data_IF_351197353980
#
_entry.id   IF_351197353980
#
_cell.length_a   1.000
_cell.length_b   1.000
_cell.length_c   1.000
_cell.angle_alpha   90.00
_cell.angle_beta   90.00
_cell.angle_gamma   90.00
#
_symmetry.space_group_name_H-M   'P 1'
#
loop_
_entity.id
_entity.type
_entity.pdbx_description
1 polymer ?
#
# COMPACT_ATOMS: atom_id res chain seq x y z
N UNK A 1 14.46 -17.73 9.79
CA UNK A 1 13.67 -17.54 10.56
C UNK A 1 13.52 -16.10 9.96
N UNK A 2 12.18 -15.37 10.19
CA UNK A 2 12.00 -13.84 9.82
C UNK A 2 12.37 -13.23 11.27
N UNK A 3 13.30 -12.41 11.70
CA UNK A 3 13.73 -11.65 12.86
C UNK A 3 13.44 -10.17 13.08
N UNK A 4 13.23 -9.71 13.69
CA UNK A 4 13.05 -8.14 13.48
C UNK A 4 13.65 -7.66 14.67
N UNK A 5 14.30 -6.45 14.21
CA UNK A 5 13.95 -5.33 13.24
C UNK A 5 14.49 -5.78 12.06
N UNK A 6 13.69 -5.45 11.20
CA UNK A 6 13.77 -5.34 9.11
C UNK A 6 14.34 -3.95 8.68
N UNK A 7 15.13 -3.52 8.31
CA UNK A 7 15.49 -2.66 7.08
C UNK A 7 15.08 -3.05 5.80
N UNK A 8 14.33 -1.64 5.32
CA UNK A 8 13.75 -1.88 4.00
C UNK A 8 14.81 -0.49 3.26
N UNK A 9 14.18 -0.99 1.82
CA UNK A 9 14.74 0.28 0.95
C UNK A 9 14.20 0.14 -0.35
N UNK A 10 13.35 0.99 -1.13
CA UNK A 10 12.05 1.32 -1.80
C UNK A 10 12.40 2.24 -3.19
N UNK A 11 12.35 1.58 -4.18
CA UNK A 11 11.64 2.40 -5.06
C UNK A 11 10.09 2.35 -5.34
N UNK A 12 9.38 3.52 -5.54
CA UNK A 12 8.25 3.50 -5.05
C UNK A 12 7.04 3.97 -6.44
N UNK A 13 6.07 3.79 -7.08
CA UNK A 13 5.14 4.37 -7.44
C UNK A 13 3.93 4.24 -7.06
N UNK A 14 3.44 5.51 -6.85
CA UNK A 14 2.16 5.50 -6.18
C UNK A 14 1.20 6.73 -6.81
N UNK A 15 0.01 6.17 -7.54
CA UNK A 15 -0.80 6.87 -7.75
C UNK A 15 -2.08 7.06 -6.94
N UNK A 16 -2.88 8.33 -6.98
CA UNK A 16 -3.63 8.57 -6.23
C UNK A 16 -4.75 8.61 -6.88
N UNK A 17 -5.32 7.68 -6.88
CA UNK A 17 -6.76 7.08 -7.73
C UNK A 17 -8.09 7.73 -6.86
N UNK A 18 -8.73 8.11 -8.11
CA UNK A 18 -10.49 8.24 -7.68
C UNK A 18 -10.70 7.46 -8.69
N UNK A 19 -12.24 6.81 -8.51
CA UNK A 19 -13.37 5.71 -8.67
C UNK A 19 -14.14 6.90 -8.90
N UNK A 20 -14.83 6.34 -10.30
CA UNK A 20 -15.82 7.20 -10.67
C UNK A 20 -17.07 6.90 -10.10
N UNK A 21 -17.51 5.95 -9.30
CA UNK A 21 -18.23 5.76 -8.25
C UNK A 21 -17.63 4.76 -7.39
N UNK A 22 -18.18 5.21 -5.97
CA UNK A 22 -17.84 3.86 -4.91
C UNK A 22 -17.43 2.57 -4.87
N UNK A 23 -16.98 1.97 -4.29
CA UNK A 23 -17.16 0.26 -4.88
C UNK A 23 -16.86 -0.02 -3.08
N UNK A 24 -17.51 -1.57 -3.05
CA UNK A 24 -17.27 -2.27 -1.49
C UNK A 24 -15.77 -3.19 -1.76
N UNK A 25 -14.82 -2.02 -0.86
CA UNK A 25 -13.25 -2.83 -1.14
C UNK A 25 -13.04 -3.68 -0.29
N UNK A 26 -14.36 -3.99 0.84
CA UNK A 26 -14.27 -4.95 2.20
C UNK A 26 -14.57 -6.39 1.54
N UNK A 27 -14.55 -6.64 -0.31
CA UNK A 27 -14.70 -8.03 -0.67
C UNK A 27 -13.39 -8.58 -1.08
N UNK A 28 -12.39 -7.82 -1.19
CA UNK A 28 -11.01 -7.77 -1.16
C UNK A 28 -9.80 -8.37 0.33
N UNK A 29 -10.99 -7.81 1.00
CA UNK A 29 -10.35 -8.38 2.87
C UNK A 29 -10.86 -9.32 3.33
N UNK A 30 -10.09 -10.44 3.68
CA UNK A 30 -10.85 -12.11 4.35
C UNK A 30 -11.25 -12.03 5.38
N UNK A 31 -10.72 -11.44 6.52
CA UNK A 31 -10.75 -11.23 7.42
C UNK A 31 -11.89 -10.00 8.25
N UNK A 32 -12.82 -9.78 6.65
CA UNK A 32 -13.92 -8.41 6.54
C UNK A 32 -14.97 -8.72 7.65
N UNK A 33 -15.13 -10.20 8.87
CA UNK A 33 -16.05 -10.31 9.47
C UNK A 33 -15.96 -9.57 10.46
N UNK A 34 -14.42 -9.47 10.57
CA UNK A 34 -13.69 -9.22 12.14
C UNK A 34 -13.73 -7.64 12.24
N UNK A 35 -13.44 -6.84 11.08
CA UNK A 35 -13.61 -5.33 11.02
C UNK A 35 -14.43 -4.97 12.13
N UNK A 36 -14.23 -4.03 12.86
CA UNK A 36 -15.15 -3.43 13.83
C UNK A 36 -16.54 -2.41 12.73
N UNK A 37 -17.49 -2.13 12.42
CA UNK A 37 -18.66 -1.61 11.99
C UNK A 37 -18.21 -0.52 11.18
N UNK A 38 -17.32 0.73 11.83
CA UNK A 38 -16.95 1.92 11.30
C UNK A 38 -16.31 2.12 10.43
N UNK A 39 -14.79 1.13 10.31
CA UNK A 39 -14.00 0.80 9.22
C UNK A 39 -14.80 -0.26 8.06
N UNK A 40 -15.56 -1.24 8.38
CA UNK A 40 -16.25 -2.19 7.60
C UNK A 40 -17.45 -0.84 6.34
N UNK A 41 -17.72 -0.36 7.23
CA UNK A 41 -18.66 0.89 6.64
C UNK A 41 -17.61 1.88 5.61
N UNK A 42 -16.86 2.66 6.24
CA UNK A 42 -15.42 3.18 5.34
C UNK A 42 -15.39 2.40 4.31
N UNK A 43 -14.75 0.82 3.80
CA UNK A 43 -14.57 0.07 3.36
C UNK A 43 -15.54 -0.26 1.90
N UNK A 44 -17.00 0.11 2.54
CA UNK A 44 -17.98 0.05 1.38
C UNK A 44 -18.42 0.76 0.55
N UNK A 45 -17.60 2.16 0.99
CA UNK A 45 -18.01 3.34 0.30
C UNK A 45 -16.90 4.40 -0.16
N UNK A 46 -15.64 3.42 -0.35
CA UNK A 46 -14.40 3.71 -1.01
C UNK A 46 -14.54 4.47 -2.33
N UNK A 47 -14.53 5.84 -2.18
CA UNK A 47 -14.25 6.26 -3.59
C UNK A 47 -12.62 6.58 -4.17
N UNK A 48 -11.57 6.53 -3.19
CA UNK A 48 -10.49 7.19 -3.04
C UNK A 48 -9.38 6.30 -2.53
N UNK A 49 -8.23 5.42 -3.46
CA UNK A 49 -7.31 4.92 -2.72
C UNK A 49 -6.02 5.47 -3.14
N UNK A 50 -4.64 4.48 -2.84
CA UNK A 50 -3.52 4.92 -3.20
C UNK A 50 -3.34 3.40 -3.68
N UNK A 51 -2.81 3.58 -5.10
CA UNK A 51 -2.44 1.97 -5.87
C UNK A 51 -0.79 1.98 -5.99
N UNK A 52 0.08 1.68 -4.86
CA UNK A 52 1.57 1.83 -4.85
C UNK A 52 2.17 0.56 -5.52
N UNK A 53 3.20 1.01 -6.09
CA UNK A 53 4.03 -0.33 -6.96
C UNK A 53 5.34 -0.30 -6.47
N UNK A 54 5.89 -0.96 -5.82
CA UNK A 54 7.13 -0.97 -5.34
C UNK A 54 8.44 -1.90 -5.70
N UNK A 55 9.75 -1.24 -6.12
CA UNK A 55 10.43 -2.47 -6.28
C UNK A 55 11.28 -2.42 -4.58
N UNK A 56 11.62 -3.50 -3.55
CA UNK A 56 12.23 -3.44 -2.22
C UNK A 56 13.23 -4.58 -2.31
N UNK A 57 14.23 -3.76 -1.52
CA UNK A 57 14.90 -4.67 -0.76
C UNK A 57 14.93 -4.51 0.71
N UNK A 58 14.82 -5.94 1.14
CA UNK A 58 14.58 -5.67 2.49
C UNK A 58 15.26 -7.19 3.37
N UNK A 59 16.20 -6.78 3.89
CA UNK A 59 16.14 -7.56 5.30
C UNK A 59 15.01 -8.60 5.83
N UNK A 60 15.53 -10.27 5.98
CA UNK A 60 14.90 -11.11 7.27
C UNK A 60 15.64 -11.32 8.33
N UNK A 61 16.32 -11.19 8.22
CA UNK A 61 17.51 -11.03 9.37
C UNK A 61 18.68 -10.63 9.43
N UNK A 62 19.77 -10.31 10.32
CA UNK A 62 20.94 -10.21 10.25
C UNK A 62 21.96 -10.92 9.35
N UNK A 63 21.68 -11.89 8.54
CA UNK A 63 22.35 -12.33 7.57
C UNK A 63 21.88 -13.18 6.44
N UNK A 64 20.55 -12.53 6.18
CA UNK A 64 19.83 -12.32 4.50
C UNK A 64 18.91 -11.37 4.58
N UNK A 65 18.86 -11.20 3.23
CA UNK A 65 18.04 -10.18 2.39
C UNK A 65 17.29 -10.55 1.15
N UNK A 66 15.90 -10.02 0.71
CA UNK A 66 15.02 -10.53 -0.26
C UNK A 66 15.22 -8.66 -1.44
N UNK A 67 15.37 -9.75 -2.38
CA UNK A 67 14.41 -8.75 -3.30
C UNK A 67 13.42 -8.83 -3.75
N UNK A 68 12.39 -8.01 -3.33
CA UNK A 68 10.84 -8.28 -4.16
C UNK A 68 10.04 -7.16 -4.87
N UNK A 69 8.93 -7.19 -5.43
CA UNK A 69 8.05 -6.60 -5.95
C UNK A 69 6.61 -6.85 -5.08
N UNK A 70 6.47 -5.33 -4.91
CA UNK A 70 4.72 -4.77 -3.97
C UNK A 70 3.91 -4.12 -4.91
N UNK A 71 2.83 -4.55 -4.79
CA UNK A 71 1.28 -3.92 -5.32
C UNK A 71 0.88 -3.74 -4.13
N UNK A 72 0.59 -2.96 -3.55
CA UNK A 72 -0.25 -2.59 -2.24
C UNK A 72 -1.80 -1.38 -2.95
N UNK A 73 -2.27 -1.83 -2.11
CA UNK A 73 -3.71 -1.08 -2.32
C UNK A 73 -4.29 -0.44 -0.93
N UNK A 74 -4.02 0.99 -0.70
CA UNK A 74 -4.73 0.80 0.47
C UNK A 74 -5.24 2.14 0.63
N UNK A 75 -6.10 2.42 1.54
CA UNK A 75 -7.38 2.99 1.43
C UNK A 75 -7.42 4.74 2.68
N UNK A 76 -7.62 5.87 2.14
CA UNK A 76 -7.68 6.51 3.27
C UNK A 76 -9.04 6.39 4.28
N UNK A 77 -8.63 6.18 5.49
CA UNK A 77 -9.85 5.80 6.98
C UNK A 77 -9.22 6.74 7.99
N UNK A 78 -10.91 7.29 8.75
CA UNK A 78 -10.86 7.94 10.11
C UNK A 78 -11.16 7.09 11.36
N UNK A 79 -10.25 6.86 12.30
CA UNK A 79 -10.20 6.26 12.79
C UNK A 79 -10.26 7.18 14.27
N UNK A 80 -11.28 7.67 15.16
CA UNK A 80 -11.02 8.51 16.14
C UNK A 80 -11.02 9.79 15.91
N UNK A 81 -11.66 10.74 14.85
CA UNK A 81 -10.71 11.64 14.15
C UNK A 81 -9.49 11.79 13.38
N UNK A 82 -9.14 10.76 13.52
CA UNK A 82 -7.36 10.91 13.10
C UNK A 82 -7.88 10.10 11.84
N UNK A 83 -6.89 10.54 10.54
CA UNK A 83 -6.62 9.97 9.08
C UNK A 83 -5.60 9.22 8.97
N UNK A 84 -5.55 7.75 8.86
CA UNK A 84 -4.91 6.72 8.24
C UNK A 84 -5.06 6.62 6.76
N UNK A 85 -3.79 5.48 6.97
CA UNK A 85 -4.30 4.42 5.51
C UNK A 85 -4.44 2.80 6.06
N UNK A 86 -6.05 2.22 5.78
CA UNK A 86 -5.96 1.19 5.90
C UNK A 86 -4.97 0.42 4.65
N UNK A 87 -4.33 -0.95 4.74
CA UNK A 87 -4.33 -1.66 4.02
C UNK A 87 -4.98 -2.67 3.06
N UNK A 88 -5.87 -2.41 2.41
CA UNK A 88 -6.76 -3.82 1.70
C UNK A 88 -6.45 -5.11 1.66
N UNK A 89 -5.33 -4.71 0.23
CA UNK A 89 -4.34 -5.79 -0.29
C UNK A 89 -3.03 -5.63 -0.91
N UNK A 90 -2.26 -6.33 -0.26
CA UNK A 90 -0.99 -6.62 -0.94
C UNK A 90 -0.76 -7.70 -1.85
N UNK A 91 -0.26 -7.09 -2.97
CA UNK A 91 0.63 -8.82 -3.81
C UNK A 91 1.78 -8.49 -4.05
N UNK A 92 3.20 -9.35 -3.67
CA UNK A 92 4.24 -9.81 -3.62
C UNK A 92 4.55 -10.83 -4.12
N UNK A 93 6.21 -10.82 -4.73
CA UNK A 93 6.54 -11.68 -5.54
C UNK A 93 7.54 -12.30 -4.78
N UNK A 94 7.42 -12.16 -3.85
CA UNK A 94 8.15 -13.46 -2.56
C UNK A 94 7.85 -13.38 -1.46
N UNK A 95 7.64 -14.95 -1.18
CA UNK A 95 7.20 -15.67 -0.23
C UNK A 95 7.10 -15.42 1.20
N UNK A 96 8.93 -15.00 1.53
CA UNK A 96 9.19 -14.02 2.92
C UNK A 96 8.48 -12.81 3.06
N UNK A 97 8.33 -11.93 2.14
CA UNK A 97 7.34 -10.84 2.09
C UNK A 97 5.99 -10.90 2.10
N UNK A 98 5.40 -12.32 1.67
CA UNK A 98 4.06 -12.76 1.78
C UNK A 98 3.61 -12.72 3.94
N UNK A 99 4.59 -13.67 4.23
CA UNK A 99 4.88 -14.65 5.55
C UNK A 99 5.10 -13.47 6.40
N UNK A 100 6.32 -12.39 6.71
CA UNK A 100 6.63 -11.63 7.10
C UNK A 100 5.11 -10.37 7.14
N UNK A 101 4.11 -9.96 5.94
CA UNK A 101 3.12 -9.50 5.78
C UNK A 101 2.02 -9.95 7.22
N UNK A 102 1.53 -11.25 6.38
CA UNK A 102 0.96 -11.56 7.43
C UNK A 102 1.45 -11.86 9.29
N UNK A 103 2.21 -11.97 9.51
CA UNK A 103 3.07 -11.97 10.99
C UNK A 103 2.75 -10.58 11.66
N UNK A 104 3.11 -9.47 10.37
CA UNK A 104 2.45 -7.93 10.88
C UNK A 104 1.37 -7.84 10.57
N UNK A 105 0.19 -8.68 10.63
CA UNK A 105 -1.34 -8.22 9.81
C UNK A 105 -1.70 -8.12 9.11
N UNK A 106 -0.89 -8.24 7.90
CA UNK A 106 -1.48 -7.39 6.36
C UNK A 106 -1.53 -8.78 5.46
N UNK A 107 -3.03 -8.28 5.04
CA UNK A 107 -3.58 -9.37 3.61
C UNK A 107 -2.96 -9.20 2.62
N UNK A 108 -1.52 -10.23 2.56
CA UNK A 108 -1.07 -10.15 1.28
C UNK A 108 -1.33 -11.65 0.18
N UNK A 109 -1.03 -11.60 -1.13
CA UNK A 109 -1.28 -12.45 -1.91
C UNK A 109 -0.14 -12.59 -2.59
N UNK A 110 0.44 -14.12 -2.67
CA UNK A 110 2.09 -14.63 -3.47
C UNK A 110 1.36 -13.82 -5.35
N UNK A 111 2.01 -12.87 -6.03
CA UNK A 111 1.84 -12.71 -7.44
C UNK A 111 3.25 -12.51 -7.78
N UNK A 112 3.77 -13.44 -9.14
CA UNK A 112 5.31 -13.47 -9.56
C UNK A 112 4.90 -13.04 -10.66
N UNK A 113 4.00 -12.17 -11.23
CA UNK A 113 3.81 -11.95 -12.81
C UNK A 113 3.63 -9.98 -13.10
N UNK A 114 4.20 -9.65 -11.62
CA UNK A 114 4.20 -8.01 -11.79
C UNK A 114 5.66 -7.53 -12.60
N UNK A 115 5.56 -7.53 -13.99
CA UNK A 115 6.54 -6.24 -14.13
C UNK A 115 6.34 -5.14 -14.06
N UNK A 116 7.32 -4.36 -13.87
CA UNK A 116 7.68 -3.20 -13.34
C UNK A 116 8.68 -2.55 -14.43
N UNK A 117 8.37 -0.98 -14.89
CA UNK A 117 8.95 -0.94 -15.74
C UNK A 117 9.02 0.99 -15.69
N UNK A 118 9.71 1.53 -15.32
CA UNK A 118 9.73 2.97 -14.94
C UNK A 118 9.10 4.18 -15.60
N UNK A 119 8.71 4.06 -16.64
CA UNK A 119 7.99 4.84 -17.76
C UNK A 119 6.60 4.01 -17.60
N UNK A 120 6.10 2.51 -17.33
CA UNK A 120 5.40 1.99 -18.00
C UNK A 120 4.09 1.33 -16.78
N UNK A 121 2.73 1.82 -16.21
CA UNK A 121 2.51 0.64 -15.42
C UNK A 121 1.78 0.12 -16.18
N UNK A 122 1.79 -1.52 -16.14
CA UNK A 122 1.11 -2.63 -16.09
C UNK A 122 0.59 -3.76 -15.97
N UNK A 123 -0.43 -3.38 -14.85
CA UNK A 123 -0.36 -4.28 -13.88
C UNK A 123 -1.78 -4.68 -14.39
N UNK A 124 -2.19 -5.99 -13.64
CA UNK A 124 -4.00 -6.67 -13.47
C UNK A 124 -3.64 -7.65 -12.64
N UNK A 125 -4.88 -7.77 -12.14
CA UNK A 125 -5.16 -8.83 -11.36
C UNK A 125 -6.62 -9.28 -11.55
N UNK A 126 -6.76 -10.62 -12.28
CA UNK A 126 -8.04 -10.98 -13.10
C UNK A 126 -9.35 -11.26 -11.94
N UNK A 127 -10.40 -9.78 -12.48
CA UNK A 127 -11.46 -10.00 -11.41
C UNK A 127 -11.11 -8.83 -10.72
N UNK A 128 -10.05 -8.45 -10.29
CA UNK A 128 -9.47 -7.60 -9.31
C UNK A 128 -9.58 -6.01 -10.08
N UNK A 129 -8.20 -5.95 -10.33
CA UNK A 129 -7.84 -4.87 -11.41
C UNK A 129 -7.31 -4.42 -12.45
N UNK A 130 -7.32 -3.85 -12.91
CA UNK A 130 -6.23 -3.72 -14.33
C UNK A 130 -5.73 -1.60 -14.85
N UNK A 131 -4.91 -1.71 -14.03
CA UNK A 131 -4.15 -0.37 -14.77
C UNK A 131 -3.14 -0.71 -15.72
N UNK A 132 -3.81 0.22 -16.76
CA UNK A 132 -2.59 0.20 -18.12
C UNK A 132 -2.34 2.05 -18.12
N UNK A 133 -1.20 2.37 -17.75
CA UNK A 133 -0.64 3.51 -17.95
C UNK A 133 0.40 3.63 -18.21
N UNK A 134 0.72 4.42 -18.98
CA UNK A 134 2.11 5.31 -19.92
C UNK A 134 2.12 6.81 -19.62
N UNK A 135 3.20 6.70 -18.84
CA UNK A 135 3.73 8.25 -18.54
C UNK A 135 5.06 9.09 -19.15
N UNK A 136 5.03 10.05 -19.95
CA UNK A 136 6.22 10.61 -20.14
C UNK A 136 6.24 11.72 -19.53
N UNK A 137 7.45 11.64 -18.80
CA UNK A 137 8.40 12.20 -17.98
C UNK A 137 9.25 13.70 -18.53
N UNK A 138 7.91 14.46 -18.72
CA UNK A 138 8.25 15.58 -19.08
C UNK A 138 8.68 16.51 -18.20
N UNK A 139 9.45 17.37 -18.21
CA UNK A 139 10.29 17.85 -16.91
C UNK A 139 9.02 19.10 -16.71
N UNK A 140 8.36 19.50 -17.97
CA UNK A 140 7.27 20.49 -17.70
C UNK A 140 6.45 20.04 -16.71
N UNK A 141 6.31 19.26 -16.68
CA UNK A 141 5.30 18.82 -15.40
C UNK A 141 5.67 18.77 -14.05
N UNK A 142 6.95 18.28 -13.81
CA UNK A 142 7.84 17.73 -12.25
C UNK A 142 7.71 18.89 -11.54
N UNK A 143 7.38 18.42 -10.46
CA UNK A 143 6.70 19.07 -8.77
C UNK A 143 7.67 18.82 -8.02
N UNK A 144 8.93 20.11 -7.39
CA UNK A 144 9.51 19.14 -6.61
C UNK A 144 8.77 19.28 -5.32
N UNK A 145 7.97 18.81 -4.71
CA UNK A 145 7.18 18.92 -3.47
C UNK A 145 7.85 18.38 -2.33
N UNK A 146 7.99 18.79 -1.62
CA UNK A 146 8.62 17.70 -0.14
C UNK A 146 8.03 17.51 0.93
N UNK A 147 6.15 17.36 0.63
CA UNK A 147 5.12 17.23 1.43
C UNK A 147 4.88 16.30 0.91
N UNK A 148 5.56 14.84 1.85
CA UNK A 148 5.20 13.26 2.38
C UNK A 148 4.20 13.06 2.62
N UNK A 149 3.29 12.44 2.13
CA UNK A 149 1.63 12.61 2.94
C UNK A 149 2.39 11.06 4.08
N UNK A 150 2.47 11.58 5.72
CA UNK A 150 2.73 10.95 6.64
C UNK A 150 1.63 10.36 7.23
N UNK A 151 0.26 9.99 6.53
CA UNK A 151 -0.64 9.66 7.55
C UNK A 151 -0.16 7.56 7.99
N UNK A 152 0.20 7.06 9.09
CA UNK A 152 1.08 6.06 9.36
C UNK A 152 -0.21 4.83 8.48
N UNK A 153 -0.04 3.74 8.68
CA UNK A 153 -0.55 2.51 8.12
C UNK A 153 -1.26 1.95 9.12
N UNK A 154 -2.73 2.05 9.50
CA UNK A 154 -3.14 1.24 10.42
C UNK A 154 -4.06 -0.32 10.07
N UNK A 155 -3.96 -1.34 11.28
CA UNK A 155 -3.91 -2.57 10.75
C UNK A 155 -5.03 -2.74 11.69
N UNK A 156 -6.06 -3.69 11.61
CA UNK A 156 -6.93 -3.83 12.22
C UNK A 156 -6.59 -5.67 12.42
N UNK A 157 -6.56 -6.33 13.66
CA UNK A 157 -6.03 -7.51 13.33
C UNK A 157 -6.60 -8.68 14.13
N UNK A 158 -6.84 -10.14 13.67
CA UNK A 158 -7.19 -11.43 14.74
C UNK A 158 -5.98 -11.80 14.22
N UNK A 159 -4.53 -11.86 14.78
CA UNK A 159 -3.83 -12.61 14.15
C UNK A 159 -3.89 -14.01 15.07
N UNK A 160 -3.51 -14.72 14.73
CA UNK A 160 -3.38 -16.39 15.77
C UNK A 160 -1.94 -16.30 16.62
N UNK A 161 -1.06 -15.08 16.37
CA UNK A 161 -0.17 -14.74 16.77
C UNK A 161 -0.08 -13.67 17.90
N UNK A 162 -0.87 -12.88 17.56
CA UNK A 162 -1.46 -12.00 18.72
C UNK A 162 -2.68 -12.07 19.38
N UNK A 163 -2.48 -12.67 20.36
CA UNK A 163 -3.15 -12.52 21.11
C UNK A 163 -4.52 -11.74 21.87
N UNK A 164 -5.73 -11.83 21.26
CA UNK A 164 -6.93 -11.17 21.69
C UNK A 164 -7.18 -9.20 21.85
N UNK A 165 -7.19 -8.62 21.23
CA UNK A 165 -8.58 -8.05 21.03
C UNK A 165 -8.87 -7.27 20.11
N UNK A 166 -10.00 -6.65 19.16
CA UNK A 166 -10.68 -5.73 18.12
C UNK A 166 -9.84 -4.63 18.33
N UNK A 167 -8.49 -4.68 18.42
CA UNK A 167 -8.34 -3.32 18.34
C UNK A 167 -7.08 -2.91 16.91
N UNK A 168 -7.05 -1.79 16.97
CA UNK A 168 -6.28 -1.09 16.06
C UNK A 168 -4.74 -0.92 16.33
N UNK A 169 -3.95 -0.85 15.52
CA UNK A 169 -2.72 -1.47 15.54
C UNK A 169 -2.09 -0.56 14.31
N UNK A 170 -0.72 -0.20 14.74
CA UNK A 170 -0.10 0.80 13.76
C UNK A 170 1.28 0.25 13.47
N UNK A 171 1.54 -0.01 12.21
CA UNK A 171 3.05 -0.37 11.74
C UNK A 171 3.92 0.49 12.57
N UNK A 172 5.25 -0.62 13.68
CA UNK A 172 6.19 0.66 13.70
C UNK A 172 7.10 0.93 12.75
N UNK A 173 7.16 1.89 12.50
CA UNK A 173 8.56 2.64 11.68
C UNK A 173 9.26 3.43 12.25
N UNK A 174 10.67 2.98 12.03
CA UNK A 174 11.70 3.97 12.35
C UNK A 174 13.04 4.37 11.53
N UNK A 175 13.77 5.14 11.83
CA UNK A 175 14.56 5.60 10.90
C UNK A 175 14.44 6.13 9.08
N UNK A 176 12.87 6.87 8.93
CA UNK A 176 12.53 7.12 7.57
C UNK A 176 13.46 8.18 6.99
N UNK A 177 14.08 7.61 6.28
CA UNK A 177 14.65 8.73 4.97
C UNK A 177 13.84 8.61 3.53
N UNK A 178 13.57 9.92 3.13
CA UNK A 178 13.15 10.12 1.96
C UNK A 178 14.10 10.74 0.87
N UNK A 179 15.26 9.29 0.32
CA UNK A 179 16.04 9.96 -0.44
C UNK A 179 15.96 10.04 -1.60
N UNK A 180 14.76 10.67 -2.44
CA UNK A 180 14.21 10.92 -4.20
C UNK A 180 12.76 11.40 -4.06
N UNK A 181 11.93 12.21 -4.62
CA UNK A 181 10.78 12.60 -4.47
C UNK A 181 10.84 12.75 -5.91
N UNK A 182 9.71 12.63 -6.88
CA UNK A 182 9.54 13.46 -8.09
C UNK A 182 7.98 12.91 -8.46
N UNK A 183 7.13 14.35 -8.60
CA UNK A 183 5.58 14.26 -8.30
C UNK A 183 5.39 15.01 -9.72
N UNK A 184 4.53 14.14 -10.55
CA UNK A 184 4.01 14.62 -11.79
C UNK A 184 2.60 14.87 -11.36
N UNK A 185 2.18 15.78 -12.12
CA UNK A 185 0.72 16.13 -11.87
C UNK A 185 0.59 16.62 -13.93
N UNK A 186 -1.12 15.78 -13.84
CA UNK A 186 -1.24 16.31 -15.69
C UNK A 186 -3.43 16.55 -14.98
N UNK A 187 -3.50 16.53 -16.62
CA UNK A 187 -5.32 16.85 -16.52
C UNK A 187 -5.81 15.57 -16.01
N UNK A 188 -6.61 15.26 -14.76
CA UNK A 188 -7.58 13.64 -14.65
C UNK A 188 -7.49 13.31 -16.03
N UNK A 189 -6.76 12.24 -15.69
CA UNK A 189 -7.32 10.93 -16.87
C UNK A 189 -8.03 9.63 -16.51
N UNK A 190 -8.29 8.60 -17.38
CA UNK A 190 -8.71 7.23 -16.89
C UNK A 190 -7.46 6.63 -16.69
N UNK A 191 -6.97 5.38 -15.74
CA UNK A 191 -5.77 4.91 -16.04
C UNK A 191 -5.89 3.07 -16.22
N UNK A 192 -7.24 2.99 -15.58
CA UNK A 192 -7.82 1.71 -15.54
C UNK A 192 -9.13 1.45 -15.08
N UNK A 193 -8.59 0.07 -13.96
CA UNK A 193 -10.79 -0.13 -13.81
C UNK A 193 -9.80 -1.22 -11.93
N UNK A 194 -10.79 -0.66 -11.61
CA UNK A 194 -10.89 -1.39 -9.88
C UNK A 194 -12.75 -1.68 -9.89
N UNK A 195 -12.14 -3.03 -9.75
CA UNK A 195 -13.88 -3.99 -9.09
C UNK A 195 -14.85 -3.94 -10.42
N UNK A 196 -14.30 -3.41 -11.53
CA UNK A 196 -15.03 -2.97 -12.89
C UNK A 196 -15.68 -1.38 -12.66
N UNK A 197 -15.19 -0.71 -11.73
CA UNK A 197 -15.11 0.78 -12.17
C UNK A 197 -13.96 1.65 -12.33
N UNK A 198 -14.30 2.52 -13.37
CA UNK A 198 -13.19 3.23 -14.00
C UNK A 198 -12.78 3.70 -12.77
N UNK A 199 -11.31 4.12 -13.07
CA UNK A 199 -10.10 4.39 -12.27
C UNK A 199 -9.38 5.65 -12.80
N UNK A 200 -9.37 7.07 -12.51
CA UNK A 200 -8.72 8.27 -12.53
C UNK A 200 -7.67 8.24 -11.54
N UNK A 201 -6.80 9.31 -12.40
CA UNK A 201 -5.73 9.71 -11.69
C UNK A 201 -5.64 10.93 -11.95
N UNK A 202 -4.99 12.37 -11.58
CA UNK A 202 -4.11 13.67 -12.18
C UNK A 202 -2.88 13.62 -11.54
N UNK A 203 -2.31 12.54 -10.74
CA UNK A 203 -0.70 12.45 -10.72
C UNK A 203 -0.17 11.03 -10.49
N UNK A 204 1.00 10.90 -10.83
CA UNK A 204 1.89 9.88 -10.06
C UNK A 204 3.16 10.47 -9.42
N UNK A 205 3.84 9.70 -8.40
CA UNK A 205 4.43 10.07 -7.57
C UNK A 205 5.46 8.95 -7.41
N UNK A 206 6.78 9.58 -7.50
CA UNK A 206 7.90 8.26 -7.83
C UNK A 206 8.46 8.73 -6.12
N UNK A 207 9.15 8.14 -5.53
CA UNK A 207 9.41 8.13 -4.31
C UNK A 207 10.75 7.00 -4.23
N UNK A 208 12.12 7.51 -3.33
CA UNK A 208 12.88 6.29 -2.76
C UNK A 208 13.00 6.58 -1.26
N UNK A 209 12.72 5.64 -0.86
CA UNK A 209 12.54 5.71 0.47
C UNK A 209 13.76 4.62 1.51
N UNK A 210 14.34 4.77 2.51
CA UNK A 210 14.31 3.90 3.36
C UNK A 210 13.90 3.57 5.14
N UNK A 211 13.84 2.86 5.57
CA UNK A 211 13.02 2.46 6.56
C UNK A 211 13.54 1.42 7.60
N UNK A 212 12.57 1.00 8.76
CA UNK A 212 12.81 0.16 9.83
C UNK A 212 11.67 -0.71 10.13
N UNK A 213 11.61 -1.58 9.70
CA UNK A 213 10.12 -1.97 10.57
C UNK A 213 10.16 -3.00 11.75
N UNK A 214 10.13 -2.31 13.11
CA UNK A 214 10.39 -3.30 14.03
C UNK A 214 8.99 -4.03 14.60
N UNK A 215 7.92 -3.85 14.28
CA UNK A 215 6.92 -4.88 14.45
C UNK A 215 5.53 -4.07 14.45
N UNK A 216 4.53 -4.04 15.50
CA UNK A 216 3.23 -3.37 15.29
C UNK A 216 3.41 -3.37 16.73
N UNK A 217 2.77 -1.76 16.84
CA UNK A 217 2.48 -1.24 18.87
C UNK A 217 0.59 -0.97 18.42
N UNK A 218 0.20 -1.09 19.82
CA UNK A 218 -0.93 -0.54 20.30
C UNK A 218 -1.24 0.78 19.62
N UNK A 219 -2.42 1.18 18.67
CA UNK A 219 -3.14 2.55 18.90
C UNK A 219 -3.06 3.28 20.30
N UNK A 220 -2.35 3.90 20.36
CA UNK A 220 -2.77 4.82 22.13
C UNK A 220 -3.71 5.52 21.61
N UNK A 221 -5.04 5.21 22.68
CA UNK A 221 -6.22 6.33 22.91
C UNK A 221 -5.93 7.94 23.26
#
# INVERSE_FOLDING_TARGET
>A
MIRLPNKFEGENITLEVELDQSVDMSILYPDKKYLDGSLLEQLKATDQLNLTVSKMHSEINEDCAIDYTEVLIKIPVLVDDKSYYFPIVSYVSHPYSLIRGYYLGFYKELDEKFKFQKKEIHLGKEGVFRFNFSFNRDESSLMQTDSVDRRPLILFNQSNLIYKEESYNLLDITDYELLQREVFRFSKIQVGCLLGVAARTEKVIFDQDKFQIHGIKKLEA
#
